data_IF_408781953647
#
_entry.id   IF_408781953647
#
_cell.length_a   1.000
_cell.length_b   1.000
_cell.length_c   1.000
_cell.angle_alpha   90.00
_cell.angle_beta   90.00
_cell.angle_gamma   90.00
#
_symmetry.space_group_name_H-M   'P 1'
#
loop_
_entity.id
_entity.type
_entity.pdbx_description
1 polymer ?
#
# COMPACT_ATOMS: atom_id res chain seq x y z
N UNK A 1 -2.30 2.14 -6.64
CA UNK A 1 -1.80 3.45 -5.57
C UNK A 1 -0.46 3.08 -5.53
N UNK A 2 0.87 3.62 -5.64
CA UNK A 2 1.99 3.65 -5.50
C UNK A 2 2.51 5.23 -4.99
N UNK A 3 3.46 5.13 -3.74
CA UNK A 3 3.95 6.37 -3.58
C UNK A 3 5.05 6.70 -4.60
N UNK A 4 5.41 8.37 -4.38
CA UNK A 4 6.43 8.76 -4.98
C UNK A 4 7.47 8.65 -5.32
N UNK A 5 8.13 7.18 -4.70
CA UNK A 5 9.69 7.06 -4.44
C UNK A 5 10.24 7.06 -5.79
N UNK A 6 11.71 7.09 -6.05
CA UNK A 6 12.25 7.49 -7.48
C UNK A 6 12.29 6.17 -7.98
N UNK A 7 12.12 4.95 -7.85
CA UNK A 7 11.82 3.63 -8.32
C UNK A 7 10.66 3.28 -8.96
N UNK A 8 9.85 4.04 -8.09
CA UNK A 8 8.37 3.76 -8.28
C UNK A 8 7.65 4.39 -9.62
N UNK A 9 8.49 6.14 -10.03
CA UNK A 9 8.21 6.90 -10.93
C UNK A 9 9.00 6.69 -12.32
N UNK A 10 9.56 5.80 -12.04
CA UNK A 10 10.91 5.53 -13.71
C UNK A 10 9.97 5.65 -14.66
N UNK A 11 10.67 5.46 -15.74
CA UNK A 11 9.94 5.65 -16.92
C UNK A 11 9.39 4.15 -17.17
N UNK A 12 10.36 3.48 -17.27
CA UNK A 12 10.00 1.90 -17.52
C UNK A 12 9.13 1.24 -16.76
N UNK A 13 8.65 1.79 -15.47
CA UNK A 13 7.44 1.52 -14.70
C UNK A 13 6.27 1.73 -15.23
N UNK A 14 6.63 3.21 -15.20
CA UNK A 14 5.15 3.91 -15.63
C UNK A 14 4.96 3.69 -16.59
N UNK A 15 5.59 3.00 -17.73
CA UNK A 15 5.42 2.09 -19.34
C UNK A 15 4.50 0.63 -19.15
N UNK A 16 5.23 0.26 -18.07
CA UNK A 16 4.73 -0.93 -17.68
C UNK A 16 3.24 -1.07 -17.16
N UNK A 17 2.59 0.09 -16.21
CA UNK A 17 1.73 0.45 -15.34
C UNK A 17 0.77 0.94 -16.74
N UNK A 18 0.85 1.21 -17.32
CA UNK A 18 0.44 1.98 -18.67
C UNK A 18 -0.35 0.56 -19.62
N UNK A 19 0.27 0.04 -19.48
CA UNK A 19 0.31 -1.04 -20.27
C UNK A 19 -0.78 -2.16 -20.08
N UNK A 20 -0.78 -2.38 -18.63
CA UNK A 20 -1.52 -3.22 -17.68
C UNK A 20 -2.72 -2.51 -17.26
N UNK A 21 -2.58 -1.39 -16.89
CA UNK A 21 -3.98 -0.54 -16.22
C UNK A 21 -3.99 0.91 -17.48
N UNK A 22 -5.72 1.08 -17.42
CA UNK A 22 -5.86 2.21 -17.95
C UNK A 22 -5.42 3.24 -16.96
N UNK A 23 -4.64 4.44 -17.92
CA UNK A 23 -4.18 5.65 -17.09
C UNK A 23 -4.68 6.20 -15.91
N UNK A 24 -6.21 6.28 -16.35
CA UNK A 24 -7.16 7.38 -15.31
C UNK A 24 -6.72 6.10 -14.12
N UNK A 25 -6.95 4.67 -14.32
CA UNK A 25 -6.81 4.12 -12.88
C UNK A 25 -5.68 3.94 -12.49
N UNK A 26 -4.40 4.34 -12.51
CA UNK A 26 -3.11 4.67 -11.84
C UNK A 26 -3.19 6.13 -10.95
N UNK A 27 -2.76 5.78 -9.38
CA UNK A 27 -2.51 6.61 -8.20
C UNK A 27 -1.16 6.40 -8.32
N UNK A 28 -0.60 7.32 -8.90
CA UNK A 28 1.05 7.84 -8.91
C UNK A 28 1.43 9.39 -8.76
N UNK A 29 3.01 9.39 -8.33
CA UNK A 29 3.26 10.76 -8.82
C UNK A 29 3.18 10.70 -10.59
N UNK A 30 2.62 11.79 -10.87
CA UNK A 30 3.12 12.60 -12.46
C UNK A 30 2.08 11.46 -13.37
N UNK A 31 0.96 10.99 -12.41
CA UNK A 31 0.13 10.55 -13.73
C UNK A 31 -1.45 11.52 -13.45
N UNK A 32 -2.33 11.05 -13.91
CA UNK A 32 -3.63 11.91 -14.32
C UNK A 32 -4.15 12.22 -12.82
N UNK A 33 -4.31 11.26 -11.85
CA UNK A 33 -4.46 11.20 -10.86
C UNK A 33 -3.19 11.07 -9.61
N UNK A 34 -2.53 11.91 -9.45
CA UNK A 34 -1.52 12.49 -8.64
C UNK A 34 -1.60 11.90 -7.14
N UNK A 35 -0.23 11.11 -6.87
CA UNK A 35 -0.08 10.80 -5.57
C UNK A 35 -0.16 12.04 -4.76
N UNK A 36 -0.83 12.87 -3.31
CA UNK A 36 -0.44 13.49 -3.04
C UNK A 36 1.34 13.84 -1.71
N UNK A 37 2.45 14.50 -2.22
CA UNK A 37 3.31 14.09 -1.09
C UNK A 37 3.03 14.13 -0.12
N UNK A 38 4.11 14.02 0.66
CA UNK A 38 4.31 13.31 2.06
C UNK A 38 3.14 12.74 2.98
N UNK A 39 2.74 11.77 1.75
CA UNK A 39 1.21 11.19 2.53
C UNK A 39 1.33 9.44 2.47
N UNK A 40 2.34 9.36 3.37
CA UNK A 40 2.52 8.00 4.38
C UNK A 40 1.07 7.27 5.06
N UNK A 41 0.39 8.09 4.97
CA UNK A 41 -0.75 8.26 5.80
C UNK A 41 -1.84 7.50 4.70
N UNK A 42 -1.54 7.46 3.53
CA UNK A 42 -2.90 7.16 2.18
C UNK A 42 -2.77 5.76 1.89
N UNK A 43 -1.46 4.92 2.20
CA UNK A 43 -1.49 3.81 1.49
C UNK A 43 -1.77 2.92 2.54
N UNK A 44 -2.74 1.91 1.97
CA UNK A 44 -3.04 1.29 3.22
C UNK A 44 -1.59 0.23 3.55
N UNK A 45 -0.82 -0.47 2.50
CA UNK A 45 -0.11 -1.22 3.08
C UNK A 45 1.05 -0.29 4.19
N UNK A 46 0.79 0.90 4.06
CA UNK A 46 2.08 1.97 5.04
C UNK A 46 1.23 1.89 6.47
N UNK A 47 -0.37 2.61 6.28
CA UNK A 47 -0.95 2.82 7.50
C UNK A 47 -1.29 1.63 8.13
N UNK A 48 -1.53 0.22 8.05
CA UNK A 48 -2.14 -0.78 8.10
C UNK A 48 -1.00 -2.05 8.03
N UNK A 49 -1.28 -2.52 6.80
CA UNK A 49 -0.70 -3.62 6.28
C UNK A 49 0.77 -4.11 7.36
N UNK A 50 1.84 -2.96 6.93
CA UNK A 50 3.24 -2.92 7.60
C UNK A 50 3.08 -3.13 9.17
N UNK A 51 2.32 -2.41 9.75
CA UNK A 51 1.96 -2.92 11.36
C UNK A 51 1.82 -3.90 11.80
N UNK A 52 0.24 -4.55 10.92
CA UNK A 52 -0.28 -5.40 11.16
C UNK A 52 0.80 -6.70 11.06
N UNK A 53 1.42 -7.06 10.22
CA UNK A 53 2.76 -8.01 9.92
C UNK A 53 3.61 -8.00 10.75
N UNK A 54 4.17 -6.85 11.01
CA UNK A 54 5.17 -6.44 11.83
C UNK A 54 4.72 -7.22 13.79
N UNK A 55 3.84 -6.73 13.75
CA UNK A 55 3.40 -7.55 15.38
C UNK A 55 2.82 -8.94 15.20
N UNK A 56 2.39 -9.27 14.35
CA UNK A 56 2.13 -10.72 14.07
C UNK A 56 3.11 -11.52 13.59
N UNK A 57 3.87 -11.41 12.81
CA UNK A 57 5.15 -12.41 12.13
C UNK A 57 6.41 -12.34 13.52
N UNK A 58 6.54 -10.94 14.07
CA UNK A 58 7.41 -10.73 15.00
C UNK A 58 7.36 -11.53 16.21
N UNK A 59 6.35 -11.98 16.67
CA UNK A 59 5.43 -12.42 17.92
C UNK A 59 6.52 -13.67 17.98
N UNK A 60 7.55 -13.73 18.94
CA UNK A 60 8.40 -14.88 19.29
C UNK A 60 9.64 -14.83 18.50
N UNK A 61 10.39 -15.78 18.79
CA UNK A 61 11.68 -15.88 18.00
C UNK A 61 11.44 -16.10 16.46
N UNK A 62 12.26 -15.65 15.37
CA UNK A 62 12.53 -16.26 13.96
C UNK A 62 13.85 -17.03 13.79
N UNK A 63 13.75 -18.46 13.38
CA UNK A 63 15.39 -18.83 13.48
C UNK A 63 16.41 -18.45 12.25
N UNK A 64 14.87 -18.43 10.90
CA UNK A 64 16.19 -18.14 9.57
C UNK A 64 14.75 -17.64 8.59
N UNK A 65 15.72 -17.41 7.92
CA UNK A 65 14.81 -16.40 6.58
C UNK A 65 13.82 -17.28 6.43
N UNK A 66 13.59 -18.44 5.97
CA UNK A 66 12.88 -19.44 5.68
C UNK A 66 11.23 -19.50 6.42
N UNK A 67 11.79 -19.19 8.03
CA UNK A 67 10.73 -19.03 8.46
C UNK A 67 9.96 -17.79 8.42
N UNK A 68 11.08 -16.72 8.55
CA UNK A 68 10.33 -15.58 8.61
C UNK A 68 9.35 -15.56 6.98
N UNK A 69 9.77 -15.95 5.91
CA UNK A 69 9.04 -16.14 4.76
C UNK A 69 7.93 -16.66 4.77
N UNK A 70 7.67 -18.12 5.41
CA UNK A 70 6.39 -18.61 5.75
C UNK A 70 5.32 -17.61 6.66
N UNK A 71 5.96 -17.40 7.89
CA UNK A 71 5.14 -16.57 8.68
C UNK A 71 4.59 -15.49 7.83
N UNK A 72 5.17 -14.96 6.97
CA UNK A 72 4.86 -13.82 6.61
C UNK A 72 3.36 -14.08 4.91
N UNK A 73 3.56 -15.26 4.45
CA UNK A 73 3.17 -15.69 3.66
C UNK A 73 1.48 -16.25 4.80
N UNK A 74 1.95 -16.69 5.52
CA UNK A 74 0.61 -17.34 6.24
C UNK A 74 -0.23 -16.20 6.80
N UNK A 75 0.53 -15.25 7.57
CA UNK A 75 -0.68 -13.86 7.91
C UNK A 75 -0.97 -13.46 6.86
N UNK A 76 -0.42 -13.05 5.91
CA UNK A 76 -1.10 -12.65 4.40
C UNK A 76 -2.29 -13.35 4.02
N UNK A 77 -2.52 -14.56 3.91
CA UNK A 77 -3.14 -15.28 3.56
C UNK A 77 -4.34 -15.48 4.69
N UNK A 78 -4.07 -15.48 5.67
CA UNK A 78 -5.59 -15.16 6.93
C UNK A 78 -5.63 -13.74 7.09
N UNK A 79 -5.79 -12.81 5.82
CA UNK A 79 -6.52 -11.39 6.04
C UNK A 79 -7.60 -12.01 5.40
N UNK A 80 -8.42 -11.60 6.12
CA UNK A 80 -9.76 -11.80 6.29
C UNK A 80 -10.65 -10.82 4.82
N UNK A 81 -11.34 -10.74 3.57
CA UNK A 81 -11.99 -10.04 2.66
C UNK A 81 -12.77 -8.97 3.32
N UNK A 82 -13.57 -8.92 4.39
CA UNK A 82 -14.10 -8.35 5.31
C UNK A 82 -13.03 -6.71 5.96
N UNK A 83 -11.72 -7.70 6.56
CA UNK A 83 -10.80 -6.74 6.85
C UNK A 83 -10.05 -5.86 5.97
N UNK A 84 -9.72 -6.72 4.48
CA UNK A 84 -9.67 -5.74 3.36
C UNK A 84 -10.30 -4.42 2.74
N UNK A 85 -11.72 -5.02 2.94
CA UNK A 85 -13.24 -4.06 2.66
C UNK A 85 -12.65 -2.98 3.27
N UNK A 86 -12.80 -3.25 5.09
CA UNK A 86 -12.59 -2.16 5.76
C UNK A 86 -11.15 -1.03 5.53
N UNK A 87 -10.27 -1.87 5.13
CA UNK A 87 -8.98 -1.12 4.95
C UNK A 87 -9.29 -0.24 3.87
N UNK A 88 -9.69 -0.59 2.96
CA UNK A 88 -10.11 0.32 1.78
C UNK A 88 -11.05 1.17 1.68
N UNK A 89 -11.87 0.81 3.01
CA UNK A 89 -13.07 1.87 3.46
C UNK A 89 -12.52 3.04 3.85
N UNK A 90 -11.52 2.76 4.96
CA UNK A 90 -10.62 3.11 5.78
C UNK A 90 -9.96 4.27 4.74
N UNK A 91 -9.34 4.10 3.85
CA UNK A 91 -8.05 4.79 2.69
C UNK A 91 -9.12 6.02 1.96
N UNK A 92 -10.43 5.85 1.72
CA UNK A 92 -11.20 6.44 1.41
C UNK A 92 -11.57 7.39 2.45
N UNK A 93 -11.82 6.85 3.48
CA UNK A 93 -11.97 8.00 4.64
C UNK A 93 -11.04 8.82 4.70
N UNK A 94 -9.52 8.42 4.75
CA UNK A 94 -8.14 9.42 4.79
C UNK A 94 -8.20 10.51 3.50
N UNK A 95 -8.49 10.25 2.18
CA UNK A 95 -8.94 11.14 1.33
C UNK A 95 -9.69 11.64 1.13
N UNK A 96 -10.93 11.64 1.46
CA UNK A 96 -11.94 12.89 2.02
C UNK A 96 -11.64 14.32 3.00
N UNK A 97 -10.58 13.21 4.01
CA UNK A 97 -10.06 13.85 5.50
C UNK A 97 -9.20 15.00 4.55
N UNK A 98 -8.41 14.49 3.72
CA UNK A 98 -6.98 15.55 2.79
C UNK A 98 -8.06 16.66 1.84
N UNK A 99 -9.25 16.73 1.63
CA UNK A 99 -10.07 17.23 0.65
C UNK A 99 -10.46 18.35 1.90
N UNK A 100 -11.03 18.09 3.08
CA UNK A 100 -11.65 18.97 3.44
C UNK A 100 -10.43 20.00 4.26
N UNK A 101 -9.09 18.93 5.36
CA UNK A 101 -8.59 20.08 5.87
C UNK A 101 -7.30 20.72 4.55
N UNK A 102 -7.32 20.69 3.48
CA UNK A 102 -6.73 21.29 2.19
C UNK A 102 -4.87 20.89 2.41
N UNK A 103 -4.83 19.61 2.20
CA UNK A 103 -3.71 18.92 2.03
C UNK A 103 -2.94 19.78 0.85
#
# INVERSE_FOLDING_TARGET
>A
MQDGAPPHIAYPFKSLLSMHFEIDRIISLHFPTNWPPKSLDLNPCDFWLWGYLKHAVFCGLIAHLAELMTRIAQHVHNISTVTLRSVVEHAICRFELMIVYGG
#
